data_IF_871058151418
#
_entry.id   IF_871058151418
#
_cell.length_a   1.000
_cell.length_b   1.000
_cell.length_c   1.000
_cell.angle_alpha   90.00
_cell.angle_beta   90.00
_cell.angle_gamma   90.00
#
_symmetry.space_group_name_H-M   'P 1'
#
loop_
_entity.id
_entity.type
_entity.pdbx_description
1 polymer ?
#
# COMPACT_ATOMS: atom_id res chain seq x y z
N UNK A 1 47.18 -28.48 -19.49
CA UNK A 1 47.12 -27.29 -18.35
C UNK A 1 47.02 -28.07 -17.19
N UNK A 2 47.65 -27.95 -15.96
CA UNK A 2 47.87 -28.59 -15.10
C UNK A 2 46.34 -29.22 -14.26
N UNK A 3 46.19 -30.16 -13.62
CA UNK A 3 45.45 -30.77 -13.07
C UNK A 3 45.23 -29.76 -11.59
N UNK A 4 46.40 -29.30 -11.19
CA UNK A 4 46.38 -28.44 -10.06
C UNK A 4 45.82 -26.77 -10.44
N UNK A 5 45.87 -26.65 -11.63
CA UNK A 5 44.77 -25.60 -11.69
C UNK A 5 43.98 -25.32 -12.37
N UNK A 6 43.36 -26.80 -12.75
CA UNK A 6 41.91 -27.31 -12.21
C UNK A 6 41.52 -27.02 -10.91
N UNK A 7 42.03 -27.50 -10.05
CA UNK A 7 41.46 -27.86 -8.46
C UNK A 7 41.54 -25.78 -8.05
N UNK A 8 42.60 -25.30 -8.45
CA UNK A 8 42.61 -23.37 -8.18
C UNK A 8 41.39 -23.28 -8.75
N UNK A 9 40.56 -23.02 -9.93
CA UNK A 9 39.62 -22.61 -10.57
C UNK A 9 38.18 -22.98 -9.63
N UNK A 10 38.50 -23.98 -9.14
CA UNK A 10 37.13 -24.57 -9.00
C UNK A 10 37.03 -24.07 -7.22
N UNK A 11 37.88 -23.83 -6.61
CA UNK A 11 37.64 -23.02 -5.64
C UNK A 11 37.48 -21.79 -5.68
N UNK A 12 37.68 -20.52 -6.36
CA UNK A 12 37.23 -19.26 -6.75
C UNK A 12 35.86 -19.42 -6.88
N UNK A 13 35.20 -20.30 -7.66
CA UNK A 13 33.84 -20.63 -7.78
C UNK A 13 32.89 -20.88 -6.74
N UNK A 14 33.46 -20.65 -5.37
CA UNK A 14 32.53 -20.86 -4.38
C UNK A 14 31.91 -19.37 -4.18
N UNK A 15 31.11 -19.18 -5.02
CA UNK A 15 30.26 -17.73 -4.78
C UNK A 15 29.81 -17.96 -3.66
N UNK A 16 30.18 -16.98 -2.84
CA UNK A 16 29.39 -17.16 -1.42
C UNK A 16 28.26 -16.44 -1.41
N UNK A 17 27.33 -17.26 -1.58
CA UNK A 17 26.06 -16.62 -1.47
C UNK A 17 25.12 -16.25 -0.26
N UNK A 18 25.70 -14.80 0.57
CA UNK A 18 25.33 -14.22 1.61
C UNK A 18 24.18 -14.12 1.69
N UNK A 19 23.59 -14.73 1.90
CA UNK A 19 22.14 -15.12 2.28
C UNK A 19 22.13 -13.53 3.44
N UNK A 20 21.12 -12.32 2.89
CA UNK A 20 21.18 -11.41 2.90
C UNK A 20 20.02 -11.20 4.18
N UNK A 21 19.39 -10.88 4.91
CA UNK A 21 18.42 -11.21 5.69
C UNK A 21 17.33 -10.00 5.42
N UNK A 22 16.60 -10.38 5.06
CA UNK A 22 15.58 -9.65 4.80
C UNK A 22 13.77 -9.58 4.88
N UNK A 23 13.68 -7.72 5.44
CA UNK A 23 12.49 -7.69 6.52
C UNK A 23 11.31 -7.99 5.15
N UNK A 24 10.09 -8.70 5.62
CA UNK A 24 8.98 -8.94 4.94
C UNK A 24 7.37 -8.65 5.59
N UNK A 25 7.33 -8.44 5.04
CA UNK A 25 5.66 -7.66 5.23
C UNK A 25 4.64 -9.08 5.98
N UNK A 26 3.90 -9.11 7.15
CA UNK A 26 3.34 -9.97 7.91
C UNK A 26 1.88 -9.42 7.80
N UNK A 27 1.49 -7.94 7.86
CA UNK A 27 0.17 -7.57 7.82
C UNK A 27 0.47 -5.95 6.91
N UNK A 28 0.01 -5.85 6.17
CA UNK A 28 -1.37 -6.26 5.23
C UNK A 28 -1.07 -7.91 4.77
N UNK A 29 -1.79 -8.85 4.74
CA UNK A 29 -1.65 -9.74 3.89
C UNK A 29 -2.89 -10.05 2.71
N UNK A 30 -3.01 -10.94 2.14
CA UNK A 30 -4.01 -11.18 0.94
C UNK A 30 -5.23 -11.41 1.50
N UNK A 31 -6.50 -10.30 1.18
CA UNK A 31 -7.71 -10.14 1.63
C UNK A 31 -8.04 -9.35 3.07
N UNK A 32 -6.79 -8.57 3.54
CA UNK A 32 -6.69 -7.35 4.65
C UNK A 32 -7.29 -6.12 3.92
N UNK A 33 -8.02 -5.71 4.68
CA UNK A 33 -9.06 -3.99 3.54
C UNK A 33 -8.35 -3.03 4.97
N UNK A 34 -8.21 -1.70 4.35
CA UNK A 34 -7.74 -0.66 4.47
C UNK A 34 -8.76 0.12 4.53
N UNK A 35 -9.29 1.41 5.68
CA UNK A 35 -10.45 2.01 5.00
C UNK A 35 -9.72 3.36 5.09
N UNK A 36 -10.01 3.99 3.96
CA UNK A 36 -9.43 5.45 3.47
C UNK A 36 -9.98 6.34 4.79
N UNK A 37 -8.88 6.98 5.41
CA UNK A 37 -8.84 8.40 6.92
C UNK A 37 -8.71 7.55 7.86
N UNK A 38 -8.89 5.85 7.78
CA UNK A 38 -8.51 5.07 9.30
C UNK A 38 -7.15 5.18 9.69
N UNK A 39 -7.12 4.97 10.79
CA UNK A 39 -5.58 4.38 10.89
C UNK A 39 -5.47 2.39 11.01
N UNK A 40 -4.51 1.78 10.17
CA UNK A 40 -4.07 0.98 9.75
C UNK A 40 -2.84 0.21 10.50
N UNK A 41 -2.74 -0.71 10.62
CA UNK A 41 -1.37 -1.51 11.28
C UNK A 41 -0.78 -1.90 10.32
N UNK A 42 0.88 -1.41 9.65
CA UNK A 42 1.67 -2.25 9.23
C UNK A 42 3.10 -2.77 10.11
N UNK A 43 3.01 -4.52 9.84
CA UNK A 43 4.09 -4.89 10.37
C UNK A 43 4.79 -6.12 9.85
N UNK A 44 5.78 -5.85 10.35
CA UNK A 44 7.08 -6.80 9.77
C UNK A 44 7.98 -7.86 10.54
N UNK A 45 8.61 -8.76 9.81
CA UNK A 45 9.52 -9.47 10.71
C UNK A 45 10.54 -9.76 9.87
N UNK A 46 11.50 -9.86 10.56
CA UNK A 46 13.51 -10.36 9.81
C UNK A 46 13.42 -11.28 9.52
N UNK A 47 13.57 -12.44 8.17
CA UNK A 47 13.69 -13.60 8.11
C UNK A 47 15.38 -13.57 7.66
N UNK A 48 15.86 -14.00 8.80
CA UNK A 48 17.50 -14.32 8.99
C UNK A 48 18.29 -13.45 9.79
N UNK A 49 19.78 -13.17 9.40
CA UNK A 49 20.28 -12.15 10.32
C UNK A 49 20.57 -10.84 9.73
N UNK A 50 20.37 -9.49 9.82
CA UNK A 50 20.22 -8.49 8.98
C UNK A 50 21.25 -7.63 10.17
N UNK A 51 22.10 -6.83 9.04
CA UNK A 51 23.21 -5.80 9.28
C UNK A 51 22.34 -4.41 9.47
N UNK A 52 21.17 -4.74 8.73
CA UNK A 52 20.18 -3.21 8.68
C UNK A 52 19.63 -2.89 9.84
N UNK A 53 19.75 -1.82 10.63
CA UNK A 53 19.20 -1.71 11.83
C UNK A 53 17.74 -0.56 11.64
N UNK A 54 17.48 -0.23 10.22
CA UNK A 54 16.70 0.18 9.47
C UNK A 54 15.54 -0.09 8.86
N UNK A 55 14.18 -0.06 8.33
CA UNK A 55 13.79 -0.11 7.26
C UNK A 55 12.71 1.25 6.99
N UNK A 56 12.44 1.78 5.31
CA UNK A 56 11.65 2.31 4.53
C UNK A 56 10.45 1.37 4.64
N UNK A 57 8.98 2.03 4.50
CA UNK A 57 7.89 1.49 4.30
C UNK A 57 7.64 2.15 2.96
N UNK A 58 6.64 1.53 1.87
CA UNK A 58 5.92 2.35 1.08
C UNK A 58 4.43 1.58 0.58
N UNK A 59 3.61 2.67 0.27
CA UNK A 59 2.36 1.98 -0.22
C UNK A 59 2.83 1.94 -1.81
N UNK A 60 1.90 1.35 -2.34
CA UNK A 60 2.50 0.76 -4.04
C UNK A 60 0.85 0.34 -4.65
N UNK A 61 0.80 0.39 -5.82
CA UNK A 61 -0.66 -0.20 -6.73
C UNK A 61 -0.29 -0.22 -7.88
N UNK A 62 -0.56 -1.32 -8.71
CA UNK A 62 -1.40 -1.65 -9.96
C UNK A 62 -0.34 -2.97 -10.10
N UNK A 63 -0.14 -2.80 -11.64
CA UNK A 63 0.65 -4.31 -12.31
C UNK A 63 1.66 -4.53 -11.62
N UNK A 64 1.85 -5.84 -11.61
CA UNK A 64 3.20 -6.33 -10.61
C UNK A 64 4.15 -6.68 -11.10
N UNK A 65 3.82 -6.21 -12.76
CA UNK A 65 5.52 -5.66 -13.57
C UNK A 65 5.58 -4.15 -13.53
N UNK A 66 4.61 -3.11 -13.29
CA UNK A 66 5.19 -1.90 -13.34
C UNK A 66 4.10 -1.26 -11.97
N UNK A 67 4.78 -1.53 -10.68
CA UNK A 67 4.26 -0.90 -9.74
C UNK A 67 4.19 0.86 -9.41
N UNK A 68 3.49 1.40 -9.03
CA UNK A 68 3.26 2.83 -9.05
C UNK A 68 3.55 3.37 -7.68
N UNK A 69 4.18 4.09 -7.57
CA UNK A 69 4.40 4.51 -5.89
C UNK A 69 3.17 5.61 -5.71
N UNK A 70 2.70 5.39 -4.54
CA UNK A 70 1.52 5.92 -4.17
C UNK A 70 1.85 6.86 -2.82
N UNK A 71 2.52 6.29 -1.78
CA UNK A 71 2.90 7.16 -0.45
C UNK A 71 4.14 6.58 -0.06
N UNK A 72 4.64 7.41 0.28
CA UNK A 72 5.73 6.78 1.68
C UNK A 72 5.02 6.98 3.27
N UNK A 73 5.08 5.46 3.43
CA UNK A 73 4.50 4.83 5.09
C UNK A 73 5.54 5.48 6.03
N UNK A 74 6.46 4.79 5.74
CA UNK A 74 8.03 5.34 6.58
C UNK A 74 9.12 5.44 6.26
N UNK A 75 10.08 6.21 6.94
CA UNK A 75 11.65 5.88 6.18
C UNK A 75 12.32 6.20 7.89
N UNK A 76 13.08 5.53 7.32
CA UNK A 76 14.45 5.48 8.66
C UNK A 76 14.27 4.91 10.12
N UNK A 77 12.97 3.97 9.40
CA UNK A 77 12.38 3.11 11.23
C UNK A 77 13.04 1.78 11.86
N UNK A 78 13.43 1.94 12.91
CA UNK A 78 13.87 0.93 13.43
C UNK A 78 13.73 -0.15 13.10
N UNK A 79 14.37 -1.49 12.72
CA UNK A 79 14.15 -2.70 12.18
C UNK A 79 13.31 -3.46 13.25
N UNK A 80 13.86 -3.15 14.47
CA UNK A 80 13.18 -4.34 15.80
C UNK A 80 12.05 -3.41 15.87
N UNK A 81 11.65 -2.48 15.64
CA UNK A 81 9.83 -1.78 15.84
C UNK A 81 9.30 -2.69 15.60
N UNK A 82 9.01 -3.47 14.13
CA UNK A 82 8.30 -4.58 13.91
C UNK A 82 7.12 -4.39 13.27
N UNK A 83 6.70 -2.95 13.41
CA UNK A 83 5.43 -2.41 13.85
C UNK A 83 4.57 -1.10 13.52
N UNK A 84 4.11 -0.63 13.24
CA UNK A 84 3.88 0.72 13.08
C UNK A 84 2.15 1.40 12.47
N UNK A 85 1.52 2.09 13.04
CA UNK A 85 0.59 2.57 12.84
C UNK A 85 0.28 3.74 11.79
N UNK A 86 -0.18 3.54 10.81
CA UNK A 86 -0.60 4.26 9.39
C UNK A 86 -1.88 5.06 8.87
N UNK A 87 -1.78 6.24 9.61
CA UNK A 87 -3.26 6.96 8.59
C UNK A 87 -2.92 7.20 6.97
N UNK A 88 -4.31 6.16 6.60
CA UNK A 88 -4.12 5.91 5.32
C UNK A 88 -4.94 7.36 4.48
N UNK A 89 -4.21 7.52 3.59
CA UNK A 89 -4.66 8.96 3.08
C UNK A 89 -6.11 8.82 2.58
N UNK A 90 -6.88 10.00 2.87
CA UNK A 90 -8.12 10.20 2.29
C UNK A 90 -8.20 10.16 0.93
N UNK A 91 -7.38 10.65 0.03
CA UNK A 91 -7.79 10.37 -1.26
C UNK A 91 -7.12 9.54 -2.09
N UNK A 92 -7.30 7.99 -1.84
CA UNK A 92 -7.08 6.94 -2.56
C UNK A 92 -7.95 6.56 -3.39
N UNK A 93 -7.60 5.88 -4.24
CA UNK A 93 -8.88 4.90 -4.99
C UNK A 93 -9.41 3.79 -4.60
N UNK A 94 -10.65 3.38 -4.36
CA UNK A 94 -10.74 2.34 -3.98
C UNK A 94 -10.22 0.64 -4.94
N UNK A 95 -9.35 0.68 -4.75
CA UNK A 95 -8.76 -0.85 -5.49
C UNK A 95 -8.25 -1.84 -4.80
N UNK A 96 -8.37 -3.50 -5.21
CA UNK A 96 -7.76 -4.72 -4.56
C UNK A 96 -6.12 -4.56 -4.97
N UNK A 97 -5.70 -3.49 -5.62
CA UNK A 97 -4.34 -3.79 -6.28
C UNK A 97 -3.29 -3.22 -5.51
N UNK A 98 -3.79 -2.87 -4.01
CA UNK A 98 -2.29 -2.25 -3.18
C UNK A 98 -1.31 -3.00 -2.33
N UNK A 99 -0.43 -2.76 -2.61
CA UNK A 99 0.96 -3.61 -1.60
C UNK A 99 1.98 -2.69 -0.91
N UNK A 100 2.28 -3.40 0.26
CA UNK A 100 2.89 -2.18 0.70
C UNK A 100 4.34 -3.19 0.82
N UNK A 101 5.21 -2.26 0.53
CA UNK A 101 7.08 -3.11 0.52
C UNK A 101 7.45 -2.06 1.70
N UNK A 102 8.61 -3.27 2.20
CA UNK A 102 9.92 -2.98 2.97
C UNK A 102 11.00 -2.99 2.71
N UNK A 103 11.91 -1.90 3.03
CA UNK A 103 12.95 -2.22 2.53
C UNK A 103 14.23 -1.78 3.32
N UNK A 104 15.53 -1.64 3.18
CA UNK A 104 16.82 -1.01 3.90
C UNK A 104 17.01 0.17 3.06
N UNK A 105 16.77 0.17 1.78
CA UNK A 105 16.76 1.32 0.96
C UNK A 105 15.64 1.91 0.14
N UNK A 106 15.38 2.61 -0.48
CA UNK A 106 14.47 3.14 -2.01
C UNK A 106 14.64 2.57 -3.06
N UNK A 107 15.70 1.57 -2.77
CA UNK A 107 15.91 0.78 -4.38
C UNK A 107 15.43 -0.62 -4.90
N UNK A 108 15.03 -1.42 -3.47
CA UNK A 108 14.67 -2.57 -3.47
C UNK A 108 14.07 -2.79 -1.99
N UNK A 109 12.78 -3.55 -2.83
CA UNK A 109 11.47 -3.79 -1.41
C UNK A 109 11.28 -5.10 -1.38
N UNK A 110 11.10 -6.09 -0.42
CA UNK A 110 9.89 -7.08 -0.87
C UNK A 110 8.64 -6.72 -0.26
N UNK A 111 7.74 -6.71 -1.17
CA UNK A 111 6.26 -6.63 -1.21
C UNK A 111 4.98 -7.37 -0.53
N UNK A 112 3.91 -7.41 0.40
CA UNK A 112 2.91 -7.63 0.95
C UNK A 112 2.47 -8.21 -0.54
N UNK A 113 1.56 -9.16 -0.15
CA UNK A 113 0.15 -10.17 -0.72
C UNK A 113 -0.55 -8.69 -1.44
N UNK A 114 -1.18 -8.54 -2.49
CA UNK A 114 -2.07 -7.55 -2.45
C UNK A 114 -3.27 -7.28 -1.86
N UNK A 115 -3.80 -6.42 -1.24
CA UNK A 115 -4.61 -5.61 -0.24
C UNK A 115 -5.60 -5.28 -0.44
N UNK A 116 -7.31 -5.30 -0.21
CA UNK A 116 -7.86 -3.71 -0.75
C UNK A 116 -7.68 -2.40 0.39
N UNK A 117 -7.71 -1.47 -0.66
CA UNK A 117 -7.81 -0.10 0.27
C UNK A 117 -9.48 0.36 -0.60
N UNK A 118 -10.66 0.88 0.86
CA UNK A 118 -11.70 0.74 0.38
C UNK A 118 -12.22 2.30 1.23
N UNK A 119 -12.74 3.20 0.62
CA UNK A 119 -13.41 4.16 1.23
C UNK A 119 -14.35 3.94 2.32
N UNK A 120 -14.37 4.67 3.55
CA UNK A 120 -14.50 4.23 5.08
C UNK A 120 -16.22 4.79 4.20
N UNK A 121 -17.39 3.79 4.88
CA UNK A 121 -18.58 4.18 4.60
C UNK A 121 -19.01 5.49 5.24
N UNK A 122 -20.04 6.25 4.40
CA UNK A 122 -19.98 7.35 5.13
C UNK A 122 -21.55 7.08 5.50
N UNK A 123 -21.96 6.19 7.25
CA UNK A 123 -22.95 6.29 7.14
C UNK A 123 -23.85 7.06 7.05
N UNK A 124 -24.97 6.97 5.54
CA UNK A 124 -25.75 7.67 5.33
C UNK A 124 -27.31 7.60 6.60
N UNK A 125 -26.77 7.94 7.81
CA UNK A 125 -27.74 8.73 8.89
C UNK A 125 -27.53 9.73 9.17
N UNK A 126 -26.87 10.82 8.95
CA UNK A 126 -26.25 11.83 9.42
C UNK A 126 -26.69 13.23 7.79
N UNK A 127 -28.39 13.65 7.85
CA UNK A 127 -28.86 14.69 7.17
C UNK A 127 -27.96 15.72 7.22
N UNK A 128 -27.17 15.66 6.04
CA UNK A 128 -25.88 16.58 6.14
C UNK A 128 -27.01 18.25 6.15
N UNK A 129 -27.78 18.60 7.69
CA UNK A 129 -28.24 19.86 7.34
C UNK A 129 -26.95 20.70 6.88
N UNK A 130 -26.90 21.31 6.08
CA UNK A 130 -25.93 22.66 5.61
C UNK A 130 -26.93 23.89 6.06
N UNK A 131 -26.41 24.18 7.45
CA UNK A 131 -27.23 25.26 7.95
C UNK A 131 -26.12 26.67 7.18
N UNK A 132 -26.28 26.93 6.16
CA UNK A 132 -25.38 27.65 6.00
C UNK A 132 -25.16 28.10 4.06
N UNK A 133 -26.61 27.96 3.71
CA UNK A 133 -26.33 28.61 2.38
C UNK A 133 -28.19 28.19 1.92
N UNK A 134 -28.96 29.35 1.59
CA UNK A 134 -30.27 29.14 1.23
C UNK A 134 -30.98 27.60 0.00
N UNK A 135 -31.93 26.95 0.70
CA UNK A 135 -32.34 26.34 -0.34
C UNK A 135 -32.15 26.31 -1.76
N UNK A 136 -31.88 25.46 -2.59
CA UNK A 136 -32.14 25.00 -3.84
C UNK A 136 -32.59 23.95 -3.58
N UNK A 137 -33.26 22.88 -3.56
CA UNK A 137 -33.11 21.60 -4.20
C UNK A 137 -34.35 21.62 -5.16
N UNK A 138 -33.15 21.12 -6.13
CA UNK A 138 -33.88 21.26 -7.46
C UNK A 138 -33.94 19.25 -7.81
N UNK A 139 -34.98 18.25 -7.36
CA UNK A 139 -35.48 16.76 -7.12
C UNK A 139 -34.98 17.48 -8.49
N UNK A 140 -35.08 15.82 -8.78
CA UNK A 140 -35.23 15.25 -10.17
C UNK A 140 -36.71 14.23 -9.90
N UNK A 141 -37.62 14.31 -10.70
CA UNK A 141 -38.85 14.03 -11.15
C UNK A 141 -39.52 14.34 -12.37
N UNK A 142 -39.17 13.75 -13.31
CA UNK A 142 -40.11 13.80 -14.74
C UNK A 142 -42.22 14.39 -14.18
N UNK A 143 -42.53 14.83 -14.76
CA UNK A 143 -44.06 14.11 -15.41
C UNK A 143 -44.45 15.39 -16.49
N UNK A 144 -44.70 14.76 -17.10
CA UNK A 144 -45.89 15.39 -18.05
C UNK A 144 -46.29 16.51 -18.79
N UNK A 145 -46.24 17.25 -20.16
CA UNK A 145 -47.07 17.66 -21.26
C UNK A 145 -48.66 18.21 -20.57
N UNK A 146 -48.98 19.40 -20.53
CA UNK A 146 -50.56 19.65 -21.22
C UNK A 146 -50.22 21.45 -22.25
N UNK A 147 -50.28 21.24 -22.94
CA UNK A 147 -50.52 22.73 -23.99
C UNK A 147 -51.58 23.63 -23.42
N UNK A 148 -51.81 24.84 -23.18
CA UNK A 148 -52.64 25.89 -23.63
C UNK A 148 -52.39 27.45 -23.72
N UNK A 149 -53.00 27.63 -25.10
CA UNK A 149 -53.14 29.27 -25.62
C UNK A 149 -53.57 30.12 -24.97
N UNK A 150 -52.71 31.27 -25.17
CA UNK A 150 -53.83 32.85 -25.58
C UNK A 150 -52.45 34.27 -24.82
N UNK A 151 -51.92 34.71 -25.34
CA UNK A 151 -51.96 36.12 -25.68
C UNK A 151 -51.16 36.69 -27.04
#
# INVERSE_FOLDING_TARGET
MSLKSIITLLFIFSAILSVQAVARINNPIGGTVWKIGSKAIVSWYVDGTTDANKVNLVLKAGDPNSLQFIALIAKDVPVAQGSLEYLVPGNLVTSDAYTVGVGSDDTDYNYSHYFRIEATPVNSGNNLVFSGFGSVVTGLLSVAALFFTFF
#
